data_IF_713300440064
#
_entry.id   IF_713300440064
#
_cell.length_a   1.000
_cell.length_b   1.000
_cell.length_c   1.000
_cell.angle_alpha   90.00
_cell.angle_beta   90.00
_cell.angle_gamma   90.00
#
_symmetry.space_group_name_H-M   'P 1'
#
loop_
_entity.id
_entity.type
_entity.pdbx_description
1 polymer ?
#
# COMPACT_ATOMS: atom_id res chain seq x y z
N UNK A 1 19.23 -3.29 3.94
CA UNK A 1 18.60 -1.52 4.18
C UNK A 1 17.19 -2.01 3.77
N UNK A 2 16.44 -1.30 3.85
CA UNK A 2 14.84 -1.65 3.66
C UNK A 2 14.36 -0.70 3.25
N UNK A 3 13.41 -0.50 2.12
CA UNK A 3 12.40 0.48 1.10
C UNK A 3 10.92 -0.20 1.35
N UNK A 4 10.05 0.77 0.84
CA UNK A 4 8.75 0.54 1.00
C UNK A 4 8.72 0.88 -0.68
N UNK A 5 7.75 -0.19 -1.71
CA UNK A 5 7.36 0.39 -2.86
C UNK A 5 5.94 0.04 -3.12
N UNK A 6 5.58 1.32 -3.09
CA UNK A 6 4.27 1.57 -3.44
C UNK A 6 3.89 1.10 -5.04
N UNK A 7 3.12 0.22 -4.98
CA UNK A 7 2.80 0.13 -7.16
C UNK A 7 1.41 0.03 -6.99
N UNK A 8 0.63 0.98 -7.86
CA UNK A 8 -0.40 1.82 -7.99
C UNK A 8 -0.89 1.37 -9.71
N UNK A 9 -2.15 0.61 -10.10
CA UNK A 9 -2.60 0.42 -11.01
C UNK A 9 -3.89 1.03 -11.05
N UNK A 10 -4.51 1.57 -12.28
CA UNK A 10 -6.02 1.61 -13.06
C UNK A 10 -6.67 0.64 -12.68
N UNK A 11 -7.87 1.27 -11.34
CA UNK A 11 -8.73 0.21 -11.06
C UNK A 11 -9.88 -0.23 -12.05
N UNK A 12 -9.80 0.93 -12.88
CA UNK A 12 -11.14 0.57 -14.19
C UNK A 12 -12.23 1.62 -13.64
N UNK A 13 -12.51 1.97 -12.46
CA UNK A 13 -13.47 2.81 -11.88
C UNK A 13 -13.14 4.15 -11.60
N UNK A 14 -14.19 5.13 -11.85
CA UNK A 14 -13.83 6.65 -11.19
C UNK A 14 -14.91 6.77 -10.47
N UNK A 15 -14.30 7.71 -9.08
CA UNK A 15 -15.28 8.00 -7.76
C UNK A 15 -15.96 9.44 -8.71
N UNK A 16 -17.48 9.47 -8.44
CA UNK A 16 -18.16 10.61 -8.71
C UNK A 16 -18.48 11.50 -7.65
N UNK A 17 -17.77 12.54 -7.15
CA UNK A 17 -18.56 13.09 -5.91
C UNK A 17 -18.66 13.98 -6.00
N UNK A 18 -19.92 15.21 -5.49
CA UNK A 18 -20.36 16.47 -5.98
C UNK A 18 -20.01 16.66 -7.33
N UNK A 19 -20.15 15.97 -8.33
CA UNK A 19 -20.46 16.41 -9.60
C UNK A 19 -18.89 16.42 -10.55
N UNK A 20 -17.33 15.91 -9.18
CA UNK A 20 -16.46 15.79 -9.86
C UNK A 20 -15.99 14.32 -9.82
N UNK A 21 -15.66 14.05 -10.97
CA UNK A 21 -15.37 12.41 -11.36
C UNK A 21 -13.74 12.53 -11.44
N UNK A 22 -13.37 11.29 -10.63
CA UNK A 22 -11.72 11.34 -10.80
C UNK A 22 -11.36 9.66 -10.83
N UNK A 23 -10.24 9.41 -11.32
CA UNK A 23 -10.09 8.02 -11.78
C UNK A 23 -9.92 7.35 -10.36
N UNK A 24 -10.33 6.33 -9.87
CA UNK A 24 -9.71 5.15 -8.65
C UNK A 24 -8.40 4.31 -9.25
N UNK A 25 -7.60 4.89 -8.12
CA UNK A 25 -6.11 4.09 -8.25
C UNK A 25 -6.72 2.85 -7.21
N UNK A 26 -5.98 1.50 -7.37
CA UNK A 26 -6.04 0.64 -6.83
C UNK A 26 -4.02 0.33 -6.99
N UNK A 27 -3.85 -0.31 -5.13
CA UNK A 27 -2.33 -0.28 -5.39
C UNK A 27 -2.25 -1.40 -4.30
N UNK A 28 -0.67 -1.64 -4.10
CA UNK A 28 -0.14 -2.35 -2.91
C UNK A 28 1.39 -2.12 -2.73
N UNK A 29 1.44 -2.30 -1.33
CA UNK A 29 2.42 -1.60 -0.69
C UNK A 29 3.60 -3.38 -0.21
N UNK A 30 4.90 -3.07 -1.04
CA UNK A 30 5.77 -4.20 -0.76
C UNK A 30 6.85 -3.73 0.40
N UNK A 31 7.00 -4.06 1.35
CA UNK A 31 8.12 -4.18 1.65
C UNK A 31 9.39 -5.02 1.58
N UNK A 32 10.76 -4.24 0.75
CA UNK A 32 11.69 -4.57 0.75
C UNK A 32 13.00 -4.34 1.20
N UNK A 33 13.37 -6.39 2.01
CA UNK A 33 14.69 -5.48 2.36
C UNK A 33 15.49 -6.28 2.09
N UNK A 34 16.42 -5.42 1.76
CA UNK A 34 17.74 -5.52 1.23
C UNK A 34 18.93 -6.10 1.85
N UNK A 35 19.27 -7.54 2.27
CA UNK A 35 20.54 -7.74 3.20
C UNK A 35 21.58 -8.23 1.65
N UNK A 36 22.83 -7.54 2.00
CA UNK A 36 23.75 -7.41 1.77
C UNK A 36 24.78 -8.87 2.22
N UNK A 37 25.02 -10.23 1.64
CA UNK A 37 25.60 -11.33 2.44
C UNK A 37 27.32 -11.23 1.32
N UNK A 38 28.15 -10.49 1.87
CA UNK A 38 29.35 -9.99 1.16
C UNK A 38 30.03 -11.14 1.39
N UNK A 39 30.54 -12.62 0.67
CA UNK A 39 30.82 -12.23 -1.07
C UNK A 39 29.95 -12.55 -1.39
N UNK A 40 28.47 -12.92 -1.69
CA UNK A 40 28.04 -14.07 -2.07
C UNK A 40 27.22 -13.76 -2.77
N UNK A 41 26.45 -12.44 -2.22
CA UNK A 41 25.42 -12.17 -3.56
C UNK A 41 24.39 -10.74 -2.11
N UNK A 42 23.64 -10.69 -3.20
CA UNK A 42 22.16 -9.85 -2.46
C UNK A 42 20.91 -10.59 -2.37
N UNK A 43 20.11 -10.80 -1.20
CA UNK A 43 18.85 -11.54 -1.16
C UNK A 43 18.12 -10.30 -0.69
N UNK A 44 16.81 -10.64 -1.49
CA UNK A 44 15.58 -9.35 -1.88
C UNK A 44 14.78 -10.54 -0.92
N UNK A 45 14.09 -10.15 -0.13
CA UNK A 45 12.49 -10.81 0.53
C UNK A 45 11.52 -10.14 0.56
N UNK A 46 10.22 -10.41 -0.35
CA UNK A 46 9.45 -9.58 -0.02
C UNK A 46 8.12 -10.37 0.86
N UNK A 47 7.83 -9.27 1.75
CA UNK A 47 7.28 -9.54 3.07
C UNK A 47 5.51 -9.74 2.88
N UNK A 48 5.32 -10.87 2.80
CA UNK A 48 3.48 -11.35 3.24
C UNK A 48 2.90 -10.41 4.23
N UNK A 49 3.11 -9.77 4.88
CA UNK A 49 2.63 -9.10 6.02
C UNK A 49 1.61 -7.78 5.31
N UNK A 50 0.95 -7.64 5.14
CA UNK A 50 0.06 -5.70 4.85
C UNK A 50 0.11 -5.06 5.36
N UNK A 51 -0.56 -5.65 6.65
CA UNK A 51 -0.93 -4.44 7.76
C UNK A 51 0.68 -3.63 8.29
N UNK A 52 1.82 -3.76 8.95
CA UNK A 52 2.54 -2.79 8.62
C UNK A 52 3.51 -1.89 7.85
N UNK A 53 3.19 -2.26 6.61
CA UNK A 53 3.43 -1.48 5.39
C UNK A 53 2.45 -0.19 5.35
N UNK A 54 1.36 -0.13 5.41
CA UNK A 54 0.01 -0.10 5.39
C UNK A 54 0.34 1.41 6.43
N UNK A 55 0.77 1.07 7.71
CA UNK A 55 1.13 1.86 8.68
C UNK A 55 2.03 2.88 8.22
N UNK A 56 2.81 2.47 8.21
CA UNK A 56 4.08 3.13 7.73
C UNK A 56 3.76 4.12 6.44
N UNK A 57 2.53 3.75 5.72
CA UNK A 57 2.06 4.69 4.96
C UNK A 57 1.54 5.42 4.82
N UNK A 58 0.29 5.32 6.09
CA UNK A 58 -0.53 6.20 6.15
C UNK A 58 0.38 7.41 7.10
N UNK A 59 1.39 7.21 8.03
CA UNK A 59 2.21 8.70 8.22
C UNK A 59 3.10 9.11 7.04
N UNK A 60 3.62 8.14 6.13
CA UNK A 60 4.03 8.97 5.06
C UNK A 60 3.30 9.83 4.16
N UNK A 61 2.12 9.12 3.63
CA UNK A 61 1.02 9.90 2.38
C UNK A 61 0.38 11.18 3.49
N UNK A 62 0.35 12.65 3.63
CA UNK A 62 -0.51 13.29 3.71
C UNK A 62 -1.78 13.09 3.29
N UNK A 63 -2.63 13.89 3.80
CA UNK A 63 -3.96 13.74 3.48
C UNK A 63 -5.19 11.85 2.86
N UNK A 64 -4.14 11.22 3.37
CA UNK A 64 -4.54 9.88 3.91
C UNK A 64 -5.87 9.53 4.66
N UNK A 65 -7.02 8.54 4.30
CA UNK A 65 -7.92 8.36 5.78
C UNK A 65 -7.78 7.14 5.41
N UNK A 66 -7.69 6.59 6.76
CA UNK A 66 -8.10 5.14 7.30
C UNK A 66 -9.49 4.93 6.82
N UNK A 67 -10.21 3.59 6.09
CA UNK A 67 -11.43 3.28 6.51
C UNK A 67 -11.14 1.90 6.57
N UNK A 68 -12.39 1.78 6.86
CA UNK A 68 -12.51 0.04 7.47
C UNK A 68 -13.24 -0.58 6.82
N UNK A 69 -13.14 -1.62 5.68
CA UNK A 69 -13.64 -2.54 4.62
C UNK A 69 -14.21 -4.23 6.09
N UNK A 70 -15.58 -3.84 6.16
CA UNK A 70 -16.48 -4.78 6.63
C UNK A 70 -16.89 -6.28 5.51
N UNK A 71 -16.57 -7.35 5.57
CA UNK A 71 -15.73 -7.96 6.75
C UNK A 71 -14.23 -8.13 6.26
N UNK A 72 -13.82 -8.09 7.49
CA UNK A 72 -11.82 -8.16 7.31
C UNK A 72 -11.38 -9.45 6.47
N UNK A 73 -10.52 -9.43 5.79
CA UNK A 73 -9.98 -10.91 4.68
C UNK A 73 -9.16 -11.67 6.28
N UNK A 74 -9.16 -12.79 5.59
CA UNK A 74 -8.10 -14.08 6.63
C UNK A 74 -6.79 -13.45 6.95
N UNK A 75 -6.09 -12.58 6.26
CA UNK A 75 -4.43 -12.36 6.19
C UNK A 75 -4.17 -10.54 6.07
N UNK A 76 -5.00 -9.97 6.56
CA UNK A 76 -5.35 -8.34 6.59
C UNK A 76 -6.68 -7.89 7.30
N UNK A 77 -5.90 -6.57 8.41
CA UNK A 77 -6.67 -6.07 9.09
C UNK A 77 -8.16 -5.58 8.43
N UNK A 78 -8.36 -5.58 7.20
CA UNK A 78 -9.54 -4.82 6.73
C UNK A 78 -9.27 -3.38 6.49
N UNK A 79 -8.01 -3.17 6.36
CA UNK A 79 -8.46 -1.03 6.62
C UNK A 79 -7.80 -0.56 5.38
N UNK A 80 -8.37 0.03 4.62
CA UNK A 80 -7.51 0.78 3.35
C UNK A 80 -7.44 2.05 3.80
N UNK A 81 -6.27 2.64 2.94
CA UNK A 81 -6.02 4.14 2.63
C UNK A 81 -6.64 4.69 2.27
N UNK A 82 -7.38 5.85 1.82
CA UNK A 82 -8.12 6.60 1.18
C UNK A 82 -7.53 8.19 0.91
N UNK A 83 -6.87 8.00 -0.22
CA UNK A 83 -6.23 9.91 -0.47
C UNK A 83 -6.98 10.31 -1.22
N UNK A 84 -6.86 12.18 -1.32
CA UNK A 84 -7.03 12.77 -2.15
C UNK A 84 -6.12 13.01 -3.32
N UNK A 85 -6.60 13.28 -4.60
CA UNK A 85 -5.27 13.29 -5.20
C UNK A 85 -4.45 14.74 -5.03
#
# INVERSE_FOLDING_TARGET
>A
GQRLILRVWPSGTALTDAGNTQPLWIGTVVAEKIEHLKPLGTLVDEQDGVDEPMQVLEFALPGTQPEARIPPGPNWNGVVLLGQP
#
